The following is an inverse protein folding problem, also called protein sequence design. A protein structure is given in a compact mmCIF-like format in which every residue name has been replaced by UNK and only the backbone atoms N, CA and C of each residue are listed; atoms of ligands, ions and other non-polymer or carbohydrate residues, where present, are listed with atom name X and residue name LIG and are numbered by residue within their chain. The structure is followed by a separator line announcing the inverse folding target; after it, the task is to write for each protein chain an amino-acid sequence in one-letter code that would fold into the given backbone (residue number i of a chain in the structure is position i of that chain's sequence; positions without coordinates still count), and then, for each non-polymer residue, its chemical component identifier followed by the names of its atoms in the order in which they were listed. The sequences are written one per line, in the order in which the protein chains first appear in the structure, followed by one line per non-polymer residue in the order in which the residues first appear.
data_IF_628246465024
#
_entry.id   IF_628246465024
#
_cell.length_a   1.000
_cell.length_b   1.000
_cell.length_c   1.000
_cell.angle_alpha   90.00
_cell.angle_beta   90.00
_cell.angle_gamma   90.00
#
_symmetry.space_group_name_H-M   'P 1'
#
loop_
_entity.id
_entity.type
_entity.pdbx_description
1 polymer ?
#
# COMPACT_ATOMS: atom_id res chain seq x y z
N UNK A 1 14.38 47.09 -19.94
CA UNK A 1 13.64 46.76 -18.67
C UNK A 1 13.24 45.34 -18.82
N UNK A 2 14.23 44.24 -18.08
CA UNK A 2 13.53 43.14 -17.39
C UNK A 2 12.73 41.72 -18.17
N UNK A 3 12.90 42.17 -18.80
CA UNK A 3 12.34 40.58 -20.19
C UNK A 3 13.31 39.04 -19.08
N UNK A 4 14.39 39.26 -18.29
CA UNK A 4 14.58 38.27 -17.99
C UNK A 4 14.16 38.03 -16.07
N UNK A 5 13.83 39.31 -15.80
CA UNK A 5 12.94 39.25 -14.93
C UNK A 5 11.68 38.45 -15.39
N UNK A 6 11.01 38.66 -16.52
CA UNK A 6 9.58 38.12 -16.69
C UNK A 6 9.49 36.17 -17.30
N UNK A 7 10.94 36.13 -17.60
CA UNK A 7 11.19 35.18 -18.15
C UNK A 7 11.80 34.21 -16.53
N UNK A 8 12.28 35.10 -15.32
CA UNK A 8 12.64 34.37 -14.19
C UNK A 8 11.30 34.46 -13.16
N UNK A 9 10.26 35.14 -13.45
CA UNK A 9 8.93 35.15 -13.10
C UNK A 9 8.10 34.08 -13.51
N UNK A 10 8.23 33.84 -15.01
CA UNK A 10 6.82 32.27 -15.17
C UNK A 10 7.51 31.44 -15.11
N UNK A 11 9.07 31.57 -14.87
CA UNK A 11 9.85 29.95 -14.54
C UNK A 11 9.48 29.43 -12.79
N UNK A 12 9.10 31.00 -12.30
CA UNK A 12 9.06 30.20 -10.83
C UNK A 12 7.32 29.93 -10.65
N UNK A 13 6.67 30.37 -11.04
CA UNK A 13 5.45 29.67 -11.24
C UNK A 13 4.90 28.45 -11.97
N UNK A 14 5.63 28.00 -12.58
CA UNK A 14 5.85 26.29 -13.44
C UNK A 14 7.13 25.98 -11.79
N UNK A 15 8.16 26.14 -11.41
CA UNK A 15 8.34 25.45 -10.35
C UNK A 15 7.07 25.45 -9.29
N UNK A 16 6.63 26.16 -9.15
CA UNK A 16 5.31 26.17 -7.82
C UNK A 16 4.81 25.46 -8.61
N UNK A 17 3.67 25.74 -9.29
CA UNK A 17 3.07 24.67 -9.91
C UNK A 17 3.45 22.89 -10.29
N UNK A 18 4.86 22.18 -10.55
CA UNK A 18 5.65 21.31 -10.45
C UNK A 18 5.26 20.47 -9.19
N UNK A 19 6.04 21.75 -8.04
CA UNK A 19 5.69 21.17 -6.54
C UNK A 19 4.61 21.34 -5.65
N UNK A 20 3.60 21.69 -6.31
CA UNK A 20 2.37 22.15 -5.83
C UNK A 20 1.64 20.84 -6.86
N UNK A 21 1.83 20.53 -8.15
CA UNK A 21 1.43 19.36 -8.47
C UNK A 21 2.06 17.48 -7.94
N UNK A 22 3.37 17.75 -7.66
CA UNK A 22 3.74 16.72 -6.79
C UNK A 22 3.89 16.04 -5.62
N UNK A 23 3.29 17.09 -5.21
CA UNK A 23 3.43 17.24 -3.33
C UNK A 23 1.36 16.90 -3.23
N UNK A 24 0.46 17.51 -4.41
CA UNK A 24 -0.54 17.18 -4.36
C UNK A 24 -1.04 16.22 -5.15
N UNK A 25 -0.38 15.51 -5.94
CA UNK A 25 -0.64 13.71 -6.54
C UNK A 25 -0.09 13.05 -5.51
N UNK A 26 0.97 13.58 -4.68
CA UNK A 26 0.99 11.87 -3.93
C UNK A 26 0.04 12.51 -2.55
N UNK A 27 -0.59 13.37 -1.88
CA UNK A 27 -1.31 13.50 -1.15
C UNK A 27 -2.50 13.22 -1.67
N UNK A 28 -2.91 13.64 -3.18
CA UNK A 28 -4.22 12.74 -3.45
C UNK A 28 -4.37 11.59 -3.90
N UNK A 29 -3.46 10.99 -4.18
CA UNK A 29 -2.90 9.71 -4.40
C UNK A 29 -2.94 8.88 -3.05
N UNK A 30 -2.28 9.13 -2.06
CA UNK A 30 -2.67 8.51 -0.86
C UNK A 30 -3.82 8.55 0.34
N UNK A 31 -4.46 10.05 -0.49
CA UNK A 31 -6.19 9.82 0.14
C UNK A 31 -6.92 9.12 -0.46
N UNK A 32 -6.82 9.28 -2.04
CA UNK A 32 -7.90 8.47 -2.89
C UNK A 32 -7.55 6.87 -3.24
N UNK A 33 -6.36 6.55 -3.04
CA UNK A 33 -5.96 5.30 -3.20
C UNK A 33 -5.84 4.22 -2.28
N UNK A 34 -5.79 4.57 -0.91
CA UNK A 34 -6.00 3.97 0.46
C UNK A 34 -7.74 3.47 0.22
N UNK A 35 -8.61 4.41 -0.48
CA UNK A 35 -9.81 3.75 -0.65
C UNK A 35 -10.08 2.65 -1.48
N UNK A 36 -9.31 2.95 -2.92
CA UNK A 36 -9.11 1.80 -3.67
C UNK A 36 -8.67 0.78 -4.50
N UNK A 37 -7.74 0.47 -3.68
CA UNK A 37 -6.63 -0.67 -3.84
C UNK A 37 -6.84 -1.84 -2.46
N UNK A 38 -7.74 -1.30 -1.27
CA UNK A 38 -7.82 -2.32 -0.53
C UNK A 38 -9.32 -3.26 -0.64
N UNK A 39 -9.76 -3.62 -1.78
CA UNK A 39 -11.03 -3.85 -1.79
C UNK A 39 -11.20 -5.20 -1.28
N UNK A 40 -11.35 -4.85 0.27
CA UNK A 40 -12.52 -6.14 0.90
C UNK A 40 -13.47 -6.41 0.02
N UNK A 41 -13.98 -5.49 -0.84
CA UNK A 41 -15.39 -5.20 -1.12
C UNK A 41 -15.13 -6.49 -2.67
N UNK A 42 -13.85 -6.46 -3.02
CA UNK A 42 -13.56 -7.30 -4.57
C UNK A 42 -13.02 -9.26 -3.88
N UNK A 43 -12.39 -8.79 -3.29
CA UNK A 43 -12.03 -10.60 -1.98
C UNK A 43 -13.28 -11.05 -1.58
N UNK A 44 -14.32 -9.96 -0.72
CA UNK A 44 -15.70 -10.61 -0.47
C UNK A 44 -16.76 -11.05 -1.11
N UNK A 45 -16.29 -10.49 -3.08
CA UNK A 45 -17.30 -10.67 -3.99
C UNK A 45 -17.08 -11.94 -4.29
N UNK A 46 -15.59 -12.55 -4.84
CA UNK A 46 -14.56 -13.68 -5.09
C UNK A 46 -15.04 -14.64 -4.19
N UNK A 47 -14.95 -14.55 -2.88
CA UNK A 47 -15.62 -15.32 -2.46
C UNK A 47 -16.59 -15.78 -2.03
N UNK A 48 -17.27 -14.38 -1.91
CA UNK A 48 -18.63 -14.94 -2.74
C UNK A 48 -19.65 -15.45 -3.66
N UNK A 49 -18.54 -15.64 -4.84
CA UNK A 49 -19.16 -16.02 -6.44
C UNK A 49 -18.71 -17.50 -5.79
N UNK A 50 -17.48 -18.15 -5.35
CA UNK A 50 -17.14 -19.27 -5.64
C UNK A 50 -18.37 -19.85 -4.84
N UNK A 51 -18.64 -19.51 -2.99
CA UNK A 51 -19.25 -20.05 -2.29
C UNK A 51 -20.44 -20.34 -3.08
N UNK A 52 -21.29 -19.22 -3.75
CA UNK A 52 -22.33 -19.63 -4.83
C UNK A 52 -21.91 -20.68 -5.73
N UNK A 53 -20.96 -20.60 -6.45
CA UNK A 53 -20.78 -21.31 -7.58
C UNK A 53 -20.98 -23.38 -6.98
N UNK A 54 -20.19 -23.41 -5.79
CA UNK A 54 -19.67 -24.62 -4.97
C UNK A 54 -20.96 -25.02 -4.26
N UNK A 55 -21.54 -23.97 -3.55
CA UNK A 55 -22.90 -24.73 -3.19
C UNK A 55 -24.07 -24.14 -3.78
N UNK A 56 -24.10 -23.61 -4.88
CA UNK A 56 -25.54 -23.63 -5.69
C UNK A 56 -26.09 -22.46 -5.06
N UNK A 57 -25.82 -21.88 -4.41
CA UNK A 57 -26.71 -20.29 -3.68
C UNK A 57 -27.66 -19.79 -4.24
N UNK A 58 -28.92 -19.89 -4.09
CA UNK A 58 -29.95 -19.13 -4.36
C UNK A 58 -29.61 -17.44 -3.95
N UNK A 59 -30.13 -16.69 -4.85
CA UNK A 59 -30.49 -15.47 -4.44
C UNK A 59 -30.64 -14.77 -3.16
N UNK A 60 -31.72 -15.60 -2.38
CA UNK A 60 -31.75 -15.09 -1.29
C UNK A 60 -30.87 -15.53 -0.20
N UNK A 61 -29.92 -16.57 -0.41
CA UNK A 61 -29.04 -17.42 0.24
C UNK A 61 -27.63 -16.02 -0.13
N UNK A 62 -27.53 -15.78 -1.08
CA UNK A 62 -26.70 -14.93 -0.85
C UNK A 62 -26.16 -13.86 -1.00
N UNK A 63 -28.08 -13.17 -0.63
CA UNK A 63 -28.05 -11.73 0.44
C UNK A 63 -28.09 -11.97 1.56
N UNK A 64 -28.27 -13.38 2.07
CA UNK A 64 -28.04 -13.58 3.61
C UNK A 64 -26.18 -13.60 3.94
N UNK A 65 -25.67 -14.28 3.05
CA UNK A 65 -24.55 -14.37 3.46
C UNK A 65 -23.19 -13.30 3.21
N UNK A 66 -23.38 -12.44 2.12
CA UNK A 66 -22.54 -11.47 1.65
C UNK A 66 -22.30 -10.53 2.78
N UNK A 67 -23.10 -10.53 3.93
CA UNK A 67 -22.80 -9.49 5.22
C UNK A 67 -21.53 -10.50 5.86
N UNK A 68 -22.28 -11.73 5.88
CA UNK A 68 -20.92 -12.55 6.93
C UNK A 68 -19.43 -12.57 5.92
N UNK A 69 -19.62 -12.83 4.93
CA UNK A 69 -18.55 -12.77 3.90
C UNK A 69 -17.60 -11.62 4.28
N UNK A 70 -18.28 -9.92 4.38
CA UNK A 70 -18.00 -8.87 4.36
C UNK A 70 -17.56 -8.62 5.76
N UNK A 71 -18.13 -9.07 6.68
CA UNK A 71 -17.26 -9.03 8.28
C UNK A 71 -15.87 -9.82 8.93
N UNK A 72 -16.09 -11.09 7.72
CA UNK A 72 -15.07 -11.98 7.72
C UNK A 72 -13.95 -11.35 7.07
N UNK A 73 -13.81 -10.79 5.90
CA UNK A 73 -12.58 -10.34 5.09
C UNK A 73 -12.17 -8.60 5.85
N UNK A 74 -13.35 -8.03 6.28
CA UNK A 74 -12.44 -6.84 7.53
C UNK A 74 -11.83 -7.18 8.70
N UNK A 75 -12.59 -8.17 9.51
CA UNK A 75 -11.93 -9.15 10.47
C UNK A 75 -10.12 -9.26 10.24
N UNK A 76 -10.27 -10.32 9.02
CA UNK A 76 -8.81 -10.66 8.55
C UNK A 76 -8.09 -9.61 7.98
N UNK A 77 -8.57 -8.36 7.50
CA UNK A 77 -7.94 -7.32 7.51
C UNK A 77 -7.38 -6.62 8.40
N UNK A 78 -7.92 -6.47 9.22
CA UNK A 78 -7.89 -5.97 10.62
C UNK A 78 -6.23 -6.60 10.62
N UNK A 79 -6.49 -7.87 11.27
CA UNK A 79 -5.42 -8.45 12.47
C UNK A 79 -4.12 -8.89 11.35
N UNK A 80 -4.31 -8.57 9.80
CA UNK A 80 -3.07 -8.46 8.60
C UNK A 80 -2.54 -6.84 8.93
N UNK A 81 -3.46 -6.07 8.86
CA UNK A 81 -3.03 -4.76 9.30
C UNK A 81 -2.10 -4.92 10.31
N UNK A 82 -2.21 -5.23 11.72
CA UNK A 82 -1.77 -5.32 12.95
C UNK A 82 -0.23 -6.15 12.67
N UNK A 83 -0.42 -7.09 12.08
CA UNK A 83 0.70 -7.94 12.28
C UNK A 83 1.54 -7.33 11.10
N UNK A 84 1.02 -6.79 10.22
CA UNK A 84 2.18 -6.03 9.51
C UNK A 84 2.95 -5.22 9.76
N UNK A 85 2.39 -4.20 11.20
CA UNK A 85 3.49 -3.05 11.96
C UNK A 85 4.56 -4.19 12.65
N UNK A 86 3.73 -4.64 13.20
CA UNK A 86 4.93 -5.83 13.88
C UNK A 86 5.63 -6.14 13.34
N UNK A 87 5.43 -6.80 12.45
CA UNK A 87 6.68 -7.60 11.63
C UNK A 87 7.70 -6.42 10.83
N UNK A 88 7.19 -4.72 10.64
CA UNK A 88 7.75 -3.78 10.53
C UNK A 88 9.45 -3.44 11.51
N UNK A 89 8.49 -3.74 12.89
CA UNK A 89 8.97 -3.01 13.57
C UNK A 89 9.85 -4.31 14.32
N UNK A 90 9.86 -5.45 14.11
CA UNK A 90 10.84 -6.37 14.59
C UNK A 90 12.01 -6.11 13.51
N UNK A 91 11.43 -6.47 11.93
CA UNK A 91 12.92 -6.08 11.19
C UNK A 91 13.58 -4.62 11.39
N UNK A 92 13.06 -3.83 11.80
CA UNK A 92 13.65 -2.60 11.81
C UNK A 92 14.44 -2.24 12.70
N UNK A 93 14.11 -3.32 14.45
CA UNK A 93 15.16 -3.69 15.28
C UNK A 93 16.24 -4.14 14.65
N UNK A 94 15.84 -5.62 14.29
CA UNK A 94 17.16 -6.27 12.96
C UNK A 94 18.16 -5.34 12.78
N UNK A 95 17.35 -4.93 11.97
CA UNK A 95 18.56 -4.07 10.95
C UNK A 95 19.32 -3.19 11.70
N UNK A 96 18.58 -2.24 13.10
CA UNK A 96 19.48 -1.36 13.67
C UNK A 96 20.18 -2.28 14.51
N UNK A 97 20.28 -3.00 15.06
CA UNK A 97 21.13 -4.01 15.70
C UNK A 97 22.35 -4.41 14.60
N UNK A 98 22.19 -4.89 13.39
CA UNK A 98 23.02 -5.22 12.41
C UNK A 98 23.73 -4.06 12.77
N UNK A 99 23.27 -3.00 11.88
CA UNK A 99 24.34 -2.13 11.70
C UNK A 99 25.27 -1.65 12.75
N UNK A 100 25.27 -1.89 14.22
CA UNK A 100 25.79 -1.78 15.05
C UNK A 100 27.51 -2.19 14.90
N UNK A 101 27.10 -3.59 14.25
CA UNK A 101 28.34 -4.56 14.42
C UNK A 101 29.17 -4.29 12.99
N UNK A 102 28.69 -3.24 12.00
CA UNK A 102 29.45 -3.17 10.27
C UNK A 102 30.04 -2.00 10.42
N UNK A 103 31.35 -2.04 9.40
CA UNK A 103 32.00 -0.83 8.67
C UNK A 103 31.12 -0.29 8.22
N UNK A 104 31.85 1.12 7.66
CA UNK A 104 30.83 2.25 7.00
C UNK A 104 30.14 1.67 5.55
N UNK A 105 30.98 0.84 4.94
CA UNK A 105 31.07 0.04 3.35
C UNK A 105 30.00 -0.81 3.50
N UNK A 106 29.89 -1.37 4.38
CA UNK A 106 28.91 -2.26 4.75
C UNK A 106 27.76 -1.98 5.63
N UNK A 107 27.53 -1.03 6.23
CA UNK A 107 26.37 -0.49 5.99
C UNK A 107 25.73 0.30 5.68
N UNK A 108 26.57 1.15 4.41
CA UNK A 108 25.88 1.28 2.86
C UNK A 108 25.33 0.48 2.33
N UNK A 109 25.46 -0.69 2.27
CA UNK A 109 25.35 -1.76 1.45
C UNK A 109 23.81 -2.36 2.55
N UNK A 110 23.94 -2.62 3.35
CA UNK A 110 22.70 -3.09 4.53
C UNK A 110 21.71 -2.21 4.34
N UNK A 111 21.85 -0.61 4.25
CA UNK A 111 20.67 0.16 4.15
C UNK A 111 20.02 -0.10 2.55
N UNK A 112 21.17 -0.10 1.44
CA UNK A 112 20.30 -0.74 0.23
C UNK A 112 19.39 -1.86 -0.03
N UNK A 113 19.98 -2.97 0.82
CA UNK A 113 19.19 -4.03 0.94
C UNK A 113 18.28 -3.87 1.64
N UNK A 114 17.68 -2.85 2.50
CA UNK A 114 16.67 -2.44 3.55
C UNK A 114 15.71 -1.91 2.52
N UNK A 115 16.39 -1.21 1.68
CA UNK A 115 15.14 -0.18 0.85
C UNK A 115 14.92 -0.47 -0.21
N UNK A 116 15.57 -2.18 -0.98
CA UNK A 116 15.00 -2.58 -1.76
C UNK A 116 13.86 -3.63 -0.95
N UNK A 117 14.49 -4.07 0.07
CA UNK A 117 13.37 -5.42 0.31
C UNK A 117 11.77 -4.31 0.60
N UNK A 118 11.89 -3.44 1.05
CA UNK A 118 10.67 -2.00 1.34
C UNK A 118 10.48 -1.83 -0.03
N UNK A 119 10.73 -1.93 -1.14
CA UNK A 119 10.45 -1.53 -2.19
C UNK A 119 9.82 -3.02 -2.82
N UNK A 120 9.96 -4.12 -2.74
CA UNK A 120 10.11 -5.18 -3.22
C UNK A 120 8.30 -5.41 -2.35
N UNK A 121 8.09 -5.09 -0.95
CA UNK A 121 7.11 -5.52 -0.82
C UNK A 121 6.12 -4.47 -0.44
N UNK A 122 6.08 -3.28 -1.04
CA UNK A 122 5.44 -2.37 -1.34
C UNK A 122 4.71 -2.78 -2.69
N UNK A 123 5.56 -3.30 -3.77
CA UNK A 123 5.61 -3.87 -4.84
C UNK A 123 4.98 -5.24 -4.78
N UNK A 124 4.73 -6.15 -3.94
CA UNK A 124 4.00 -7.56 -3.22
C UNK A 124 2.84 -7.13 -2.79
N UNK A 125 2.32 -5.67 -2.39
CA UNK A 125 1.37 -5.30 -2.02
C UNK A 125 -0.33 -5.94 -2.85
N UNK A 126 0.07 -6.53 -4.35
CA UNK A 126 -1.01 -7.18 -4.78
C UNK A 126 -1.29 -8.63 -4.13
N UNK A 127 -3.00 -9.03 -4.18
CA UNK A 127 -3.51 -9.73 -3.38
C UNK A 127 -3.12 -11.24 -3.10
N UNK A 128 -3.07 -12.17 -2.30
CA UNK A 128 -2.59 -13.35 -2.83
C UNK A 128 -3.43 -14.14 -3.63
N UNK A 129 -2.51 -14.74 -4.29
CA UNK A 129 -3.41 -16.19 -4.95
C UNK A 129 -4.32 -16.87 -3.91
N UNK A 130 -5.65 -17.08 -4.19
CA UNK A 130 -6.56 -17.40 -3.15
C UNK A 130 -5.91 -18.91 -2.45
N UNK A 131 -5.60 -18.84 -1.31
CA UNK A 131 -6.09 -20.12 -0.77
C UNK A 131 -7.02 -20.33 -0.54
N UNK A 132 -7.58 -21.83 -0.53
CA UNK A 132 -8.94 -22.22 -1.07
C UNK A 132 -9.81 -21.30 -2.43
#
# INVERSE_FOLDING_TARGET
MKRWKLIGGIGLVFVVGVLAGSAGGRFYHEYRLERKWKDSAARSSFFLEKLSRELRLSEDQRRKIKPVVDDLERKREAVNAERRAEIREILNDGFSRMKESLDADQQRKLEKMKAEYEERMKKRKRPPRSFF
#
